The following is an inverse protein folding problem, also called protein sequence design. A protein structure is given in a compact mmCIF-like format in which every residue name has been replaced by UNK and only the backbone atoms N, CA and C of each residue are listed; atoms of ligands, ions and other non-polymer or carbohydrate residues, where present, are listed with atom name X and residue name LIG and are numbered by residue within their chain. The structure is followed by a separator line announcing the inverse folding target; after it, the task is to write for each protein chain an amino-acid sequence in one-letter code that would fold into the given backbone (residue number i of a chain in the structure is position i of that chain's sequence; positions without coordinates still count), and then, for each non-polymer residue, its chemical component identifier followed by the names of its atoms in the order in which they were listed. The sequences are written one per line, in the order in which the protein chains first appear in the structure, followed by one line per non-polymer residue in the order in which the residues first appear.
data_IF_273879153304
#
_entry.id   IF_273879153304
#
_cell.length_a   1.000
_cell.length_b   1.000
_cell.length_c   1.000
_cell.angle_alpha   90.00
_cell.angle_beta   90.00
_cell.angle_gamma   90.00
#
_symmetry.space_group_name_H-M   'P 1'
#
loop_
_entity.id
_entity.type
_entity.pdbx_description
1 polymer ?
#
# COMPACT_ATOMS: atom_id res chain seq x y z
N UNK A 1 0.74 -17.09 13.29
CA UNK A 1 0.13 -16.82 11.32
C UNK A 1 1.38 -16.42 10.46
N UNK A 2 1.10 -17.77 9.91
CA UNK A 2 1.44 -18.55 8.71
C UNK A 2 1.54 -17.54 7.64
N UNK A 3 2.35 -16.65 6.72
CA UNK A 3 1.78 -16.11 5.54
C UNK A 3 2.54 -16.52 4.58
N UNK A 4 2.16 -17.72 3.68
CA UNK A 4 2.83 -18.19 2.88
C UNK A 4 2.17 -18.21 1.45
N UNK A 5 2.83 -17.01 0.27
CA UNK A 5 2.44 -16.88 -0.83
C UNK A 5 3.01 -17.39 -1.86
N UNK A 6 3.13 -18.19 -2.80
CA UNK A 6 3.77 -18.80 -3.52
C UNK A 6 3.12 -18.26 -4.94
N UNK A 7 3.27 -17.50 -5.45
CA UNK A 7 2.99 -16.95 -6.67
C UNK A 7 4.08 -16.75 -7.77
N UNK A 8 5.02 -18.07 -8.62
CA UNK A 8 5.71 -17.41 -9.48
C UNK A 8 5.13 -16.90 -10.58
N UNK A 9 5.33 -15.59 -11.43
CA UNK A 9 5.00 -14.84 -12.49
C UNK A 9 5.73 -14.46 -13.34
N UNK A 10 6.41 -15.15 -14.39
CA UNK A 10 7.22 -14.01 -15.88
C UNK A 10 6.67 -12.76 -16.04
N UNK A 11 7.02 -12.11 -16.39
CA UNK A 11 6.54 -10.81 -16.61
C UNK A 11 7.68 -9.83 -16.80
N UNK A 12 7.05 -9.24 -17.88
CA UNK A 12 8.55 -7.61 -18.08
C UNK A 12 8.30 -6.86 -17.29
N UNK A 13 9.59 -6.47 -16.33
CA UNK A 13 9.46 -5.77 -15.48
C UNK A 13 9.86 -4.65 -16.03
N UNK A 14 10.83 -4.19 -17.06
CA UNK A 14 11.35 -3.25 -17.20
C UNK A 14 11.97 -3.76 -19.11
N UNK A 15 12.15 -2.05 -19.97
CA UNK A 15 12.44 -2.56 -21.16
C UNK A 15 12.75 -1.44 -21.23
N UNK A 16 13.82 -0.84 -21.84
CA UNK A 16 14.51 0.65 -22.50
C UNK A 16 15.12 0.65 -23.76
N UNK A 17 15.33 2.21 -24.28
CA UNK A 17 16.33 2.08 -25.22
C UNK A 17 17.16 3.69 -24.80
N UNK A 18 18.36 3.40 -25.44
CA UNK A 18 19.00 4.85 -25.28
C UNK A 18 19.74 5.24 -26.82
N UNK A 19 19.49 6.03 -27.37
CA UNK A 19 20.48 7.04 -28.52
C UNK A 19 21.00 7.59 -27.81
N UNK A 20 22.49 7.55 -28.46
CA UNK A 20 23.60 8.17 -28.06
C UNK A 20 23.70 8.98 -29.26
N UNK A 21 23.95 10.71 -28.92
CA UNK A 21 24.34 11.62 -30.06
C UNK A 21 25.41 12.15 -29.68
N UNK A 22 26.59 11.89 -29.99
CA UNK A 22 28.08 12.78 -30.30
C UNK A 22 27.66 13.72 -30.16
N UNK A 23 28.82 14.96 -29.76
CA UNK A 23 28.55 16.46 -30.01
C UNK A 23 29.73 16.70 -31.40
N UNK A 24 29.11 17.52 -32.30
CA UNK A 24 30.06 17.40 -33.08
C UNK A 24 30.76 19.16 -32.94
N UNK A 25 32.40 18.61 -33.27
CA UNK A 25 33.45 19.63 -32.88
C UNK A 25 33.96 20.11 -33.75
N UNK A 26 34.41 21.22 -33.99
CA UNK A 26 36.21 22.30 -35.06
C UNK A 26 36.47 21.16 -35.20
N UNK A 27 37.21 20.88 -36.44
CA UNK A 27 38.55 19.74 -36.71
C UNK A 27 40.21 20.26 -35.77
N UNK A 28 40.46 19.45 -34.77
CA UNK A 28 41.40 20.03 -34.20
C UNK A 28 41.08 20.41 -32.97
N UNK A 29 39.89 20.09 -32.58
CA UNK A 29 39.40 20.48 -31.09
C UNK A 29 39.17 19.00 -29.64
N UNK A 30 39.37 19.59 -28.82
CA UNK A 30 39.68 18.12 -27.66
C UNK A 30 38.72 17.44 -27.38
N UNK A 31 38.53 16.31 -28.37
CA UNK A 31 36.92 15.52 -28.25
C UNK A 31 36.50 15.10 -26.62
N UNK A 32 37.31 15.43 -25.91
CA UNK A 32 37.15 15.39 -24.35
C UNK A 32 36.78 16.49 -23.20
N UNK A 33 36.65 17.86 -24.20
CA UNK A 33 36.69 19.03 -23.43
C UNK A 33 35.25 19.28 -23.64
N UNK A 34 34.36 20.25 -22.16
CA UNK A 34 33.20 20.76 -23.02
C UNK A 34 32.02 19.82 -23.34
N UNK A 35 31.27 19.52 -23.94
CA UNK A 35 30.31 18.60 -24.24
C UNK A 35 30.54 17.44 -24.96
N UNK A 36 30.50 16.62 -25.03
CA UNK A 36 31.14 15.25 -24.92
C UNK A 36 30.19 15.14 -26.02
N UNK A 37 28.52 14.59 -25.71
CA UNK A 37 27.74 13.90 -25.64
C UNK A 37 26.42 14.31 -25.24
N UNK A 38 25.27 13.31 -26.23
CA UNK A 38 23.69 14.27 -25.21
C UNK A 38 23.42 12.65 -25.86
N UNK A 39 22.27 11.79 -24.70
CA UNK A 39 21.61 10.85 -25.16
C UNK A 39 20.17 10.94 -24.51
N UNK A 40 19.14 10.58 -25.66
CA UNK A 40 18.23 10.67 -24.92
C UNK A 40 17.53 9.15 -25.12
N UNK A 41 16.46 8.61 -23.77
CA UNK A 41 16.30 7.30 -23.58
C UNK A 41 14.98 7.22 -23.56
N UNK A 42 14.47 6.01 -23.60
CA UNK A 42 12.71 6.14 -23.41
C UNK A 42 12.52 4.58 -22.46
N UNK A 43 12.10 4.30 -21.72
CA UNK A 43 12.16 3.30 -20.41
C UNK A 43 10.81 2.75 -19.82
N UNK A 44 9.84 1.69 -19.93
CA UNK A 44 9.09 1.49 -19.27
C UNK A 44 9.52 0.62 -17.66
N UNK A 45 9.29 0.95 -16.81
CA UNK A 45 9.26 0.81 -15.56
C UNK A 45 8.20 -0.41 -14.71
N UNK A 46 7.58 -1.60 -14.20
CA UNK A 46 7.17 -1.87 -13.14
C UNK A 46 7.97 -1.33 -11.66
N UNK A 47 7.20 -0.36 -11.49
CA UNK A 47 7.84 0.23 -9.96
C UNK A 47 7.20 -0.74 -8.87
N UNK A 48 6.22 -1.03 -8.68
CA UNK A 48 5.82 -1.84 -7.53
C UNK A 48 4.72 -2.32 -8.08
N UNK A 49 4.55 -4.01 -7.64
CA UNK A 49 4.10 -5.01 -7.73
C UNK A 49 2.75 -5.45 -6.72
N UNK A 50 1.63 -5.20 -6.68
CA UNK A 50 0.57 -5.32 -5.60
C UNK A 50 0.00 -6.89 -5.49
N UNK A 51 0.69 -7.93 -6.14
CA UNK A 51 0.45 -9.40 -5.72
C UNK A 51 0.68 -9.61 -4.46
N UNK A 52 -0.37 -9.65 -3.81
CA UNK A 52 -0.11 -10.34 -2.13
C UNK A 52 -1.30 -10.97 -1.94
N UNK A 53 -1.04 -12.10 -1.28
CA UNK A 53 -1.92 -13.03 -0.60
C UNK A 53 -2.08 -13.13 0.97
N UNK A 54 -2.68 -12.44 1.69
CA UNK A 54 -2.79 -12.53 3.41
C UNK A 54 -3.98 -13.04 4.04
N UNK A 55 -4.10 -14.11 4.72
CA UNK A 55 -4.50 -14.64 5.04
C UNK A 55 -4.18 -14.67 6.67
N UNK A 56 -5.10 -14.36 7.81
CA UNK A 56 -5.02 -14.56 9.04
C UNK A 56 -6.23 -15.32 9.75
N UNK A 57 -6.31 -15.43 10.89
CA UNK A 57 -7.74 -16.04 11.99
C UNK A 57 -7.17 -15.99 13.17
N UNK A 58 -8.07 -16.28 14.13
CA UNK A 58 -7.80 -16.66 15.23
C UNK A 58 -9.58 -16.40 15.93
N UNK A 59 -9.38 -16.72 17.48
CA UNK A 59 -10.60 -16.82 18.50
C UNK A 59 -10.24 -15.20 18.78
N UNK A 60 -10.85 -14.10 18.59
CA UNK A 60 -11.43 -12.95 19.36
C UNK A 60 -12.36 -13.19 20.51
N UNK A 61 -11.54 -12.83 21.93
CA UNK A 61 -12.41 -13.24 23.23
C UNK A 61 -13.06 -12.15 23.82
N UNK A 62 -12.81 -10.73 22.68
CA UNK A 62 -13.15 -9.64 23.44
C UNK A 62 -14.43 -8.58 22.00
N UNK A 63 -14.57 -8.90 20.96
CA UNK A 63 -15.21 -8.65 19.87
C UNK A 63 -15.29 -8.70 18.74
N UNK A 64 -16.32 -8.40 18.49
CA UNK A 64 -16.89 -9.30 16.99
C UNK A 64 -16.62 -7.93 15.52
N UNK A 65 -16.95 -8.29 14.93
CA UNK A 65 -17.14 -7.51 13.72
C UNK A 65 -18.42 -6.56 13.61
N UNK A 66 -19.22 -6.92 14.68
CA UNK A 66 -20.41 -6.41 14.80
C UNK A 66 -20.51 -5.16 15.67
N UNK A 67 -18.99 -5.35 16.71
CA UNK A 67 -18.89 -4.05 17.12
C UNK A 67 -18.51 -3.36 16.77
N UNK A 68 -17.42 -3.19 15.62
CA UNK A 68 -17.36 -1.99 14.65
C UNK A 68 -18.79 -1.67 13.88
N UNK A 69 -19.90 -2.58 13.64
CA UNK A 69 -20.64 -1.98 12.92
C UNK A 69 -21.00 -0.77 13.95
N UNK A 70 -21.47 -1.36 15.08
CA UNK A 70 -22.52 -0.69 15.76
C UNK A 70 -21.53 0.68 16.23
N UNK A 71 -20.20 0.68 16.45
CA UNK A 71 -19.40 1.88 16.31
C UNK A 71 -19.43 2.81 15.22
N UNK A 72 -19.68 2.33 14.34
CA UNK A 72 -19.82 3.24 13.09
C UNK A 72 -21.86 3.51 13.08
N UNK A 73 -22.83 3.03 13.20
CA UNK A 73 -23.96 3.67 13.65
C UNK A 73 -24.22 4.10 14.95
N UNK A 74 -23.23 4.62 16.02
CA UNK A 74 -23.03 5.47 17.03
C UNK A 74 -22.54 6.80 16.59
N UNK A 75 -21.44 6.61 15.44
CA UNK A 75 -20.80 7.62 14.97
C UNK A 75 -21.83 8.51 13.76
N UNK A 76 -22.49 7.78 13.37
CA UNK A 76 -23.27 8.39 12.19
C UNK A 76 -24.69 8.48 12.27
N UNK A 77 -25.29 7.34 12.85
CA UNK A 77 -26.37 7.20 13.18
C UNK A 77 -27.26 8.37 13.84
N UNK A 78 -28.63 8.66 13.41
CA UNK A 78 -29.51 9.48 13.97
C UNK A 78 -30.81 9.31 14.60
N UNK A 79 -30.09 8.41 15.69
CA UNK A 79 -31.30 7.76 16.62
C UNK A 79 -31.74 6.47 15.96
N UNK A 80 -33.23 6.48 16.13
CA UNK A 80 -33.56 4.40 15.97
C UNK A 80 -34.30 4.27 14.90
N UNK A 81 -33.68 3.62 13.99
CA UNK A 81 -34.20 3.10 12.74
C UNK A 81 -35.37 2.64 12.01
N UNK A 82 -36.17 1.94 13.57
CA UNK A 82 -37.41 1.59 13.99
C UNK A 82 -38.50 2.94 13.60
N UNK A 83 -38.41 3.73 13.99
CA UNK A 83 -38.78 5.16 14.28
C UNK A 83 -38.54 6.05 13.10
N UNK A 84 -37.56 5.88 12.10
CA UNK A 84 -37.17 6.64 11.62
C UNK A 84 -36.22 5.97 10.69
N UNK A 85 -36.48 5.53 9.65
CA UNK A 85 -36.08 5.56 7.84
C UNK A 85 -34.89 5.84 7.90
N UNK A 86 -34.28 7.32 7.70
CA UNK A 86 -33.12 7.85 7.57
C UNK A 86 -32.06 8.33 8.80
N UNK A 87 -32.62 7.32 10.01
CA UNK A 87 -31.76 6.91 10.88
C UNK A 87 -30.23 6.34 10.71
N UNK A 88 -30.22 6.17 9.66
CA UNK A 88 -29.04 5.13 9.28
C UNK A 88 -29.04 5.68 7.63
N UNK A 89 -27.69 6.19 7.31
CA UNK A 89 -27.59 6.01 5.64
C UNK A 89 -28.03 5.15 5.01
N UNK A 90 -29.18 5.11 3.60
CA UNK A 90 -29.16 4.03 2.77
C UNK A 90 -27.74 3.37 2.01
N UNK A 91 -27.68 2.12 2.22
CA UNK A 91 -26.65 1.65 1.60
C UNK A 91 -25.19 1.54 2.35
N UNK A 92 -25.36 2.48 3.29
CA UNK A 92 -24.21 2.23 4.30
C UNK A 92 -23.89 1.04 4.98
N UNK A 93 -22.73 0.94 5.55
CA UNK A 93 -22.23 -1.05 6.03
C UNK A 93 -23.30 -0.56 7.33
N UNK A 94 -23.42 0.27 8.42
CA UNK A 94 -24.47 0.15 9.38
C UNK A 94 -25.55 0.17 9.41
N UNK A 95 -26.33 0.50 7.83
CA UNK A 95 -27.47 0.15 7.76
C UNK A 95 -27.71 -1.13 7.30
N UNK A 96 -26.36 -1.91 6.75
CA UNK A 96 -26.50 -3.36 6.39
C UNK A 96 -26.82 -4.05 7.56
N UNK A 97 -25.71 -4.04 8.40
CA UNK A 97 -25.60 -4.53 9.64
C UNK A 97 -27.17 -4.46 10.33
N UNK A 98 -27.43 -3.54 10.68
CA UNK A 98 -28.65 -3.62 11.35
C UNK A 98 -29.91 -4.07 10.71
N UNK A 99 -29.73 -4.74 9.15
CA UNK A 99 -30.80 -4.96 8.16
C UNK A 99 -30.19 -6.28 8.29
N UNK A 100 -29.61 -7.43 8.44
CA UNK A 100 -28.96 -8.62 9.06
C UNK A 100 -28.93 -8.93 10.80
N UNK A 101 -29.61 -7.74 11.50
CA UNK A 101 -29.68 -8.49 13.00
C UNK A 101 -28.55 -8.38 13.42
N UNK A 102 -27.31 -8.05 12.91
CA UNK A 102 -26.25 -8.31 13.87
C UNK A 102 -25.55 -7.12 14.84
N UNK A 103 -26.67 -5.68 14.34
CA UNK A 103 -26.96 -5.11 15.92
C UNK A 103 -28.26 -4.44 15.81
N UNK A 104 -28.64 -3.71 17.01
CA UNK A 104 -29.44 -3.54 17.19
C UNK A 104 -29.79 -1.77 18.19
N UNK A 105 -30.65 -1.58 18.41
CA UNK A 105 -30.78 0.23 18.86
C UNK A 105 -31.68 -0.09 20.03
N UNK A 106 -30.58 0.61 21.35
CA UNK A 106 -31.76 1.04 22.90
C UNK A 106 -31.33 2.38 22.78
N UNK A 107 -32.19 3.18 23.81
CA UNK A 107 -32.23 4.40 24.06
C UNK A 107 -30.80 4.99 24.21
N UNK A 108 -29.86 4.17 24.75
CA UNK A 108 -28.58 4.24 25.27
C UNK A 108 -27.43 4.02 23.92
N UNK A 109 -28.17 3.63 22.72
CA UNK A 109 -27.62 3.70 21.66
C UNK A 109 -27.09 2.51 20.44
N UNK A 110 -26.35 2.07 19.60
CA UNK A 110 -26.66 0.84 19.37
C UNK A 110 -25.51 0.16 19.76
N UNK A 111 -25.98 -1.26 19.67
CA UNK A 111 -24.98 -2.58 19.99
C UNK A 111 -25.15 -3.01 19.48
N UNK A 112 -24.19 -4.30 19.31
CA UNK A 112 -23.91 -5.58 18.79
C UNK A 112 -24.43 -6.98 19.27
N UNK A 113 -25.27 -7.44 18.52
CA UNK A 113 -26.29 -8.85 18.80
C UNK A 113 -25.53 -10.28 18.89
N UNK A 114 -23.73 -9.80 18.42
CA UNK A 114 -23.18 -11.32 18.61
C UNK A 114 -22.59 -10.92 19.84
N UNK A 115 -21.96 -12.40 20.17
CA UNK A 115 -21.47 -13.06 21.89
C UNK A 115 -20.26 -12.44 21.53
N UNK A 116 -19.55 -13.12 22.75
CA UNK A 116 -18.04 -12.71 22.64
C UNK A 116 -17.31 -14.05 22.52
N UNK A 117 -16.17 -14.53 22.31
CA UNK A 117 -15.65 -15.38 22.00
C UNK A 117 -15.78 -15.88 20.28
N UNK A 118 -15.43 -15.65 19.69
CA UNK A 118 -15.80 -15.49 18.05
C UNK A 118 -14.66 -15.82 17.59
N UNK A 119 -14.94 -16.63 16.53
CA UNK A 119 -13.82 -17.43 15.65
C UNK A 119 -13.85 -16.72 14.37
N UNK A 120 -12.44 -15.89 13.85
CA UNK A 120 -12.48 -14.44 12.72
C UNK A 120 -11.31 -15.59 11.79
N UNK A 121 -11.54 -14.90 10.63
CA UNK A 121 -10.96 -15.44 9.77
C UNK A 121 -10.66 -14.32 8.59
N UNK A 122 -9.98 -13.79 8.01
CA UNK A 122 -9.92 -12.58 7.17
C UNK A 122 -8.52 -13.05 5.91
N UNK A 123 -9.39 -12.85 5.06
CA UNK A 123 -8.40 -13.45 3.39
C UNK A 123 -8.41 -11.93 2.37
N UNK A 124 -7.48 -11.60 2.33
CA UNK A 124 -7.12 -10.58 1.39
C UNK A 124 -5.83 -10.60 -0.06
N UNK A 125 -6.85 -10.52 -0.78
CA UNK A 125 -6.02 -10.88 -1.98
C UNK A 125 -5.84 -9.90 -2.73
N UNK A 126 -4.51 -9.29 -3.31
CA UNK A 126 -4.50 -7.95 -3.54
C UNK A 126 -3.70 -8.56 -4.84
N UNK A 127 -4.28 -7.52 -6.18
CA UNK A 127 -3.38 -7.47 -7.23
C UNK A 127 -2.72 -6.47 -8.14
N UNK A 128 -2.45 -6.38 -9.31
CA UNK A 128 -2.29 -5.13 -10.07
C UNK A 128 -0.87 -4.29 -9.89
N UNK A 129 -0.40 -3.18 -10.46
CA UNK A 129 1.13 -2.76 -10.51
C UNK A 129 0.99 -1.27 -10.63
N UNK A 130 2.14 -0.84 -10.12
CA UNK A 130 2.38 0.44 -10.48
C UNK A 130 3.33 1.00 -11.32
N UNK A 131 3.34 1.20 -12.81
CA UNK A 131 4.28 1.17 -13.86
C UNK A 131 4.57 2.79 -14.39
N UNK A 132 5.53 2.98 -15.10
CA UNK A 132 5.93 4.44 -15.31
C UNK A 132 6.36 4.21 -16.79
N UNK A 133 6.33 5.27 -17.92
CA UNK A 133 7.55 5.14 -18.78
C UNK A 133 7.92 6.37 -18.42
N UNK A 134 9.52 6.71 -19.06
CA UNK A 134 9.76 7.62 -18.84
C UNK A 134 10.58 8.00 -20.03
N UNK A 135 10.75 9.21 -20.40
CA UNK A 135 11.69 10.34 -21.74
C UNK A 135 12.15 10.40 -20.95
N UNK A 136 13.56 10.45 -21.16
CA UNK A 136 14.76 11.11 -20.61
C UNK A 136 15.84 11.93 -21.55
N UNK A 137 16.63 12.67 -21.03
CA UNK A 137 17.99 13.31 -21.83
C UNK A 137 18.72 13.23 -21.01
N UNK A 138 20.29 13.16 -21.48
CA UNK A 138 21.14 13.11 -20.67
C UNK A 138 22.80 13.57 -21.23
N UNK A 139 23.45 14.77 -20.67
CA UNK A 139 24.46 15.28 -21.08
C UNK A 139 25.83 14.58 -20.39
N UNK A 140 26.78 14.44 -21.26
CA UNK A 140 28.03 14.68 -20.82
C UNK A 140 29.32 15.61 -20.99
N UNK A 141 29.25 15.95 -19.79
CA UNK A 141 30.73 17.13 -20.18
C UNK A 141 32.13 16.86 -19.53
N UNK A 142 32.48 16.77 -20.26
CA UNK A 142 34.30 16.74 -19.99
C UNK A 142 34.52 15.13 -20.13
N UNK A 143 33.67 14.21 -19.58
CA UNK A 143 33.91 13.08 -19.09
C UNK A 143 33.89 12.41 -17.32
N UNK A 144 33.62 13.80 -17.05
CA UNK A 144 33.66 14.18 -15.48
C UNK A 144 32.03 14.78 -14.95
N UNK A 145 31.75 15.29 -15.74
CA UNK A 145 29.92 15.69 -15.22
C UNK A 145 28.75 14.97 -16.11
N UNK A 146 28.01 14.57 -15.76
CA UNK A 146 26.97 13.86 -16.10
C UNK A 146 26.10 14.52 -15.66
N UNK A 147 24.83 15.23 -16.62
CA UNK A 147 23.37 16.05 -15.95
C UNK A 147 22.36 14.94 -16.31
N UNK A 148 21.25 14.71 -16.47
CA UNK A 148 19.96 14.04 -16.70
C UNK A 148 19.05 14.91 -16.06
N UNK A 149 17.91 14.47 -16.60
CA UNK A 149 16.72 15.21 -16.73
C UNK A 149 15.90 13.93 -17.68
N UNK A 150 14.35 13.91 -16.66
CA UNK A 150 13.24 12.81 -17.30
C UNK A 150 12.17 13.30 -17.07
N UNK A 151 10.76 13.03 -18.05
CA UNK A 151 9.39 12.92 -18.00
C UNK A 151 8.75 12.00 -17.69
N UNK A 152 8.58 11.34 -16.12
CA UNK A 152 7.86 10.27 -16.24
C UNK A 152 5.95 10.15 -16.43
N UNK A 153 5.50 9.30 -16.76
CA UNK A 153 3.85 9.01 -17.22
C UNK A 153 3.87 7.82 -16.22
N UNK A 154 2.77 8.19 -15.02
CA UNK A 154 3.06 6.91 -14.36
C UNK A 154 1.54 6.33 -14.45
N UNK A 155 1.95 5.30 -14.30
CA UNK A 155 0.33 4.65 -14.27
C UNK A 155 0.11 3.89 -12.84
N UNK A 156 -1.43 3.37 -12.13
CA UNK A 156 -1.66 2.71 -10.50
C UNK A 156 -3.03 1.99 -11.23
N UNK A 157 -2.74 0.87 -10.93
CA UNK A 157 -3.50 0.15 -11.58
C UNK A 157 -3.88 -1.26 -10.25
N UNK A 158 -4.56 -1.04 -9.21
CA UNK A 158 -4.72 -1.85 -7.79
C UNK A 158 -6.25 -2.20 -7.63
N UNK A 159 -6.07 -3.88 -7.34
CA UNK A 159 -7.37 -3.94 -7.02
C UNK A 159 -7.44 -5.36 -5.96
N UNK A 160 -7.87 -5.19 -4.79
CA UNK A 160 -7.92 -5.58 -3.36
C UNK A 160 -9.41 -6.24 -3.01
N UNK A 161 -9.51 -7.62 -3.51
CA UNK A 161 -10.60 -8.68 -2.65
C UNK A 161 -10.44 -8.91 -1.49
N UNK A 162 -11.15 -8.21 -0.53
CA UNK A 162 -10.91 -8.82 1.01
C UNK A 162 -12.49 -9.61 1.39
N UNK A 163 -12.49 -10.76 2.48
CA UNK A 163 -13.02 -11.56 2.66
C UNK A 163 -13.10 -11.61 3.66
N UNK A 164 -13.93 -11.20 4.48
CA UNK A 164 -14.07 -10.84 6.63
C UNK A 164 -14.83 -12.26 6.77
N UNK A 165 -14.88 -13.08 8.00
CA UNK A 165 -15.91 -14.62 8.12
C UNK A 165 -15.60 -14.37 9.58
N UNK A 166 -16.52 -14.54 10.18
CA UNK A 166 -16.61 -14.63 11.54
C UNK A 166 -17.82 -15.55 12.23
N UNK A 167 -17.74 -16.33 13.23
CA UNK A 167 -18.66 -17.42 13.48
C UNK A 167 -18.53 -17.08 15.09
N UNK A 168 -19.85 -17.05 15.63
CA UNK A 168 -19.98 -17.06 17.12
C UNK A 168 -21.08 -17.60 17.59
N UNK A 169 -21.75 -17.15 18.83
CA UNK A 169 -22.85 -17.04 19.30
C UNK A 169 -23.70 -16.03 19.36
N UNK A 170 -25.49 -15.69 19.40
CA UNK A 170 -25.90 -14.73 19.62
C UNK A 170 -25.56 -14.00 21.14
N UNK A 171 -25.45 -13.05 21.27
CA UNK A 171 -25.86 -12.56 22.86
C UNK A 171 -27.19 -12.33 22.51
N UNK A 172 -27.22 -12.60 24.30
CA UNK A 172 -29.16 -12.52 25.15
C UNK A 172 -29.30 -11.16 25.62
N UNK A 173 -30.41 -10.37 25.17
CA UNK A 173 -30.62 -9.39 25.77
C UNK A 173 -31.84 -9.19 25.88
N UNK A 174 -32.46 -8.33 26.94
CA UNK A 174 -34.26 -8.20 26.98
C UNK A 174 -34.73 -7.54 25.79
N UNK A 175 -35.75 -7.97 25.15
CA UNK A 175 -36.89 -7.43 24.69
C UNK A 175 -36.18 -8.12 23.62
N UNK A 176 -34.99 -9.01 23.33
CA UNK A 176 -34.26 -9.90 21.99
C UNK A 176 -36.06 -10.76 21.41
N UNK A 177 -35.96 -11.14 20.46
CA UNK A 177 -36.51 -11.83 19.69
C UNK A 177 -36.49 -13.65 19.86
N UNK A 178 -37.56 -14.14 20.71
CA UNK A 178 -37.06 -15.25 20.57
C UNK A 178 -36.42 -16.84 20.04
N UNK A 179 -36.60 -15.82 18.59
CA UNK A 179 -35.67 -17.38 17.75
C UNK A 179 -34.54 -17.13 17.52
N UNK A 180 -33.80 -16.06 18.23
CA UNK A 180 -32.35 -15.65 18.29
C UNK A 180 -31.40 -15.92 19.73
N UNK A 181 -32.32 -16.32 20.81
CA UNK A 181 -31.44 -16.05 21.87
C UNK A 181 -31.10 -17.68 22.09
N UNK A 182 -29.85 -17.36 22.79
CA UNK A 182 -29.27 -18.87 22.83
C UNK A 182 -28.74 -19.72 21.50
N UNK A 183 -28.97 -18.93 19.94
CA UNK A 183 -28.58 -19.20 18.61
C UNK A 183 -27.16 -19.04 18.90
N UNK A 184 -26.45 -19.35 17.41
CA UNK A 184 -25.46 -18.77 16.74
C UNK A 184 -25.38 -18.56 15.38
N UNK A 185 -24.29 -18.00 14.76
CA UNK A 185 -24.30 -16.93 13.59
C UNK A 185 -23.46 -17.63 13.27
N UNK A 186 -23.52 -17.07 12.26
CA UNK A 186 -21.77 -16.94 10.83
C UNK A 186 -21.85 -15.66 9.78
N UNK A 187 -21.20 -14.95 10.14
CA UNK A 187 -21.45 -13.51 9.05
C UNK A 187 -20.30 -14.08 7.90
N UNK A 188 -20.44 -13.06 6.94
CA UNK A 188 -19.04 -13.11 5.36
C UNK A 188 -19.55 -11.70 5.53
N UNK A 189 -18.34 -10.57 5.56
CA UNK A 189 -18.35 -9.08 4.74
C UNK A 189 -17.47 -9.57 3.41
N UNK A 190 -18.08 -9.19 2.33
CA UNK A 190 -17.10 -9.23 1.29
C UNK A 190 -16.73 -7.43 1.12
N UNK A 191 -15.56 -7.16 0.55
CA UNK A 191 -15.33 -5.92 -0.12
C UNK A 191 -14.56 -6.10 -0.98
N UNK A 192 -14.44 -5.05 -2.25
CA UNK A 192 -13.62 -4.96 -3.32
C UNK A 192 -13.43 -3.89 -3.60
N UNK A 193 -11.83 -3.46 -3.31
CA UNK A 193 -11.98 -2.14 -4.01
C UNK A 193 -10.44 -2.19 -5.07
N UNK A 194 -11.02 -0.94 -6.30
CA UNK A 194 -10.54 -0.72 -7.65
C UNK A 194 -9.87 0.29 -7.39
N UNK A 195 -8.84 0.40 -7.15
CA UNK A 195 -7.86 2.13 -7.75
C UNK A 195 -7.33 1.78 -9.51
N UNK A 196 -7.43 3.40 -9.74
CA UNK A 196 -6.58 3.42 -10.55
C UNK A 196 -6.21 4.91 -10.65
N UNK A 197 -5.23 4.73 -12.07
CA UNK A 197 -4.82 6.30 -11.51
C UNK A 197 -3.84 6.85 -12.50
N UNK A 198 -3.71 7.79 -13.07
CA UNK A 198 -2.78 8.03 -14.24
C UNK A 198 -2.20 9.86 -13.39
N UNK A 199 -0.42 9.71 -13.73
CA UNK A 199 -0.05 10.65 -13.37
C UNK A 199 1.42 10.87 -13.77
N UNK A 200 2.25 12.44 -13.42
CA UNK A 200 3.17 12.89 -14.11
C UNK A 200 3.94 13.09 -13.08
N UNK A 201 5.71 13.05 -13.03
CA UNK A 201 6.46 13.38 -12.71
C UNK A 201 7.66 13.94 -13.52
N UNK A 202 8.62 14.41 -12.45
CA UNK A 202 10.04 14.69 -13.52
C UNK A 202 11.59 14.19 -12.28
N UNK A 203 12.15 13.72 -12.28
CA UNK A 203 13.33 14.05 -12.19
C UNK A 203 15.05 14.29 -12.57
N UNK A 204 15.36 14.80 -11.66
CA UNK A 204 16.84 15.20 -12.40
C UNK A 204 18.10 14.40 -11.59
N UNK A 205 19.25 14.50 -11.98
CA UNK A 205 20.00 13.44 -11.86
C UNK A 205 21.65 14.35 -12.43
N UNK A 206 22.76 14.03 -11.67
CA UNK A 206 24.01 14.55 -11.42
C UNK A 206 24.76 13.16 -11.32
N UNK A 207 25.65 13.30 -11.80
CA UNK A 207 27.15 12.49 -11.40
C UNK A 207 28.57 13.09 -11.86
N UNK A 208 29.18 13.15 -10.83
CA UNK A 208 30.32 14.20 -10.57
C UNK A 208 31.45 12.79 -10.58
N UNK A 209 32.24 12.94 -11.49
CA UNK A 209 33.33 12.08 -11.45
C UNK A 209 35.30 12.95 -11.20
N UNK A 210 35.52 13.50 -9.80
CA UNK A 210 37.18 13.82 -9.82
C UNK A 210 37.81 13.20 -10.22
N UNK A 211 37.89 11.91 -9.70
CA UNK A 211 38.85 11.36 -10.37
C UNK A 211 38.26 9.83 -11.20
N UNK A 212 38.98 8.71 -11.78
CA UNK A 212 38.01 7.95 -12.51
C UNK A 212 37.58 6.95 -11.44
N UNK A 213 37.92 6.61 -10.36
CA UNK A 213 37.89 5.44 -9.54
C UNK A 213 36.75 6.12 -8.66
N UNK A 214 36.28 7.42 -8.52
CA UNK A 214 35.51 7.80 -7.79
C UNK A 214 34.20 8.40 -8.42
N UNK A 215 32.98 8.31 -7.96
CA UNK A 215 31.81 8.85 -8.69
C UNK A 215 31.03 9.14 -7.66
N UNK A 216 30.45 10.47 -7.72
CA UNK A 216 29.10 11.26 -6.58
C UNK A 216 28.09 11.06 -7.35
N UNK A 217 26.97 10.62 -7.04
CA UNK A 217 25.35 10.83 -7.46
C UNK A 217 25.06 12.00 -6.80
N UNK A 218 23.80 12.47 -7.28
CA UNK A 218 22.89 13.37 -6.40
C UNK A 218 21.57 13.03 -7.56
N UNK A 219 20.50 13.02 -7.00
CA UNK A 219 19.34 13.02 -7.74
C UNK A 219 18.22 13.61 -7.02
N UNK A 220 17.15 13.88 -7.61
CA UNK A 220 16.07 14.62 -7.06
C UNK A 220 14.77 14.28 -7.92
N UNK A 221 13.70 13.62 -7.13
CA UNK A 221 12.63 13.27 -7.70
C UNK A 221 11.53 13.88 -7.71
N UNK A 222 10.66 14.84 -7.99
CA UNK A 222 9.63 15.41 -7.85
C UNK A 222 8.05 14.32 -7.62
N UNK A 223 7.28 15.55 -6.48
CA UNK A 223 6.29 14.16 -6.20
C UNK A 223 5.52 13.69 -8.12
N UNK A 224 5.11 12.56 -7.88
CA UNK A 224 4.08 12.15 -9.01
C UNK A 224 2.60 12.62 -8.38
N UNK A 225 2.04 13.66 -9.50
CA UNK A 225 0.86 14.20 -9.50
C UNK A 225 -0.24 13.17 -9.94
N UNK A 226 -0.86 12.60 -9.46
CA UNK A 226 -2.30 11.31 -9.61
C UNK A 226 -3.55 12.25 -9.61
N UNK A 227 -4.23 11.70 -10.93
CA UNK A 227 -5.64 11.62 -10.88
C UNK A 227 -5.88 10.30 -10.68
N UNK A 228 -6.57 10.70 -9.60
CA UNK A 228 -6.93 8.76 -9.27
C UNK A 228 -8.90 8.52 -9.21
N UNK A 229 -9.48 7.30 -9.38
CA UNK A 229 -10.59 6.98 -9.48
C UNK A 229 -10.38 5.69 -8.37
N UNK A 230 -10.95 5.63 -7.53
CA UNK A 230 -11.17 4.20 -6.73
C UNK A 230 -12.68 4.13 -6.80
N UNK A 231 -12.89 2.71 -7.15
CA UNK A 231 -14.56 2.39 -6.90
C UNK A 231 -14.40 0.97 -5.62
N UNK A 232 -14.86 1.22 -4.80
CA UNK A 232 -15.44 0.21 -3.29
C UNK A 232 -16.69 0.17 -3.72
N UNK A 233 -16.83 -1.61 -3.46
CA UNK A 233 -18.37 -2.42 -3.60
C UNK A 233 -18.02 -3.28 -2.20
N UNK A 234 -19.13 -3.43 -1.58
CA UNK A 234 -19.28 -4.19 -0.13
C UNK A 234 -20.67 -4.81 -0.12
N UNK A 235 -20.91 -6.30 0.63
CA UNK A 235 -21.65 -6.78 1.26
C UNK A 235 -22.10 -7.08 2.34
N UNK A 236 -22.57 -7.93 2.33
CA UNK A 236 -22.57 -8.15 4.25
C UNK A 236 -23.52 -9.42 4.47
N UNK A 237 -23.05 -10.62 4.71
CA UNK A 237 -24.37 -11.59 4.80
C UNK A 237 -24.19 -12.35 5.90
N UNK A 238 -25.54 -12.82 6.54
CA UNK A 238 -25.46 -13.61 7.71
C UNK A 238 -26.44 -14.61 7.88
N UNK A 239 -26.00 -15.86 8.43
CA UNK A 239 -26.80 -17.05 8.84
C UNK A 239 -26.60 -16.93 10.25
N UNK A 240 -28.06 -17.58 10.60
CA UNK A 240 -28.17 -18.05 12.21
C UNK A 240 -29.22 -19.42 12.19
N UNK A 241 -28.67 -19.85 13.36
CA UNK A 241 -29.34 -20.79 13.97
C UNK A 241 -30.09 -20.87 15.14
N UNK A 242 -30.96 -21.30 15.67
CA UNK A 242 -32.00 -21.55 16.89
C UNK A 242 -31.12 -21.85 17.96
N UNK A 243 -31.35 -22.08 19.25
CA UNK A 243 -30.83 -22.80 20.22
C UNK A 243 -30.52 -24.30 20.15
N UNK A 244 -31.66 -24.89 19.17
CA UNK A 244 -32.10 -26.32 18.98
C UNK A 244 -30.70 -26.79 17.42
N UNK A 245 -30.57 -25.53 17.15
CA UNK A 245 -29.87 -25.91 15.54
C UNK A 245 -30.58 -25.61 14.35
N UNK A 246 -31.98 -25.25 14.43
CA UNK A 246 -32.83 -25.22 13.27
C UNK A 246 -32.47 -23.43 12.60
N UNK A 247 -31.98 -23.96 11.39
CA UNK A 247 -31.94 -22.45 10.54
C UNK A 247 -33.00 -22.22 10.19
N UNK A 248 -32.13 -20.58 10.22
CA UNK A 248 -32.76 -19.27 9.80
C UNK A 248 -32.74 -18.77 8.93
N UNK A 249 -33.45 -18.38 7.45
CA UNK A 249 -33.24 -17.79 6.50
C UNK A 249 -31.96 -16.71 6.52
N UNK A 250 -31.08 -16.96 5.54
CA UNK A 250 -29.87 -16.24 4.97
C UNK A 250 -30.43 -14.48 4.92
N UNK A 251 -30.13 -13.95 5.98
CA UNK A 251 -29.85 -12.36 5.23
C UNK A 251 -28.32 -11.60 4.43
N UNK A 252 -28.75 -11.45 3.70
CA UNK A 252 -27.85 -10.96 2.63
C UNK A 252 -28.52 -9.64 1.67
N UNK A 253 -27.29 -8.14 1.85
CA UNK A 253 -27.39 -7.07 1.47
C UNK A 253 -27.23 -7.74 -0.24
N UNK A 254 -27.57 -6.71 -0.92
CA UNK A 254 -27.65 -6.48 -2.39
C UNK A 254 -26.11 -5.52 -2.28
N UNK A 255 -25.30 -5.78 -3.27
CA UNK A 255 -24.12 -5.45 -3.23
C UNK A 255 -24.03 -3.57 -3.37
N UNK A 256 -23.40 -3.21 -2.66
CA UNK A 256 -23.24 -1.52 -2.36
C UNK A 256 -21.86 -0.99 -3.03
N UNK A 257 -22.20 -0.06 -4.18
CA UNK A 257 -20.90 0.32 -4.32
C UNK A 257 -20.68 1.84 -4.15
N UNK A 258 -19.39 2.46 -4.14
CA UNK A 258 -19.29 3.76 -3.60
C UNK A 258 -18.24 4.21 -4.47
N UNK A 259 -18.09 5.17 -5.87
CA UNK A 259 -16.89 5.68 -6.82
C UNK A 259 -16.70 7.14 -5.92
N UNK A 260 -14.77 6.86 -5.88
CA UNK A 260 -14.70 8.50 -5.55
C UNK A 260 -13.42 8.62 -6.47
N UNK A 261 -13.75 9.82 -7.24
CA UNK A 261 -12.31 10.77 -7.86
C UNK A 261 -11.74 11.96 -6.71
N UNK A 262 -10.44 11.62 -6.78
CA UNK A 262 -9.48 12.22 -6.17
C UNK A 262 -8.13 12.88 -6.69
N UNK A 263 -7.48 13.46 -6.42
CA UNK A 263 -5.68 13.98 -6.67
C UNK A 263 -5.08 13.76 -5.35
N UNK A 264 -3.30 13.09 -5.75
CA UNK A 264 -2.91 12.65 -4.81
C UNK A 264 -1.38 13.17 -5.91
N UNK A 265 -0.74 13.75 -4.45
CA UNK A 265 0.42 14.27 -4.91
C UNK A 265 1.25 13.41 -4.32
N UNK A 266 2.24 12.62 -4.56
CA UNK A 266 3.21 11.56 -3.54
C UNK A 266 4.38 12.33 -2.93
N UNK A 267 5.38 11.87 -1.88
CA UNK A 267 6.15 12.81 -1.35
C UNK A 267 7.48 12.89 -2.65
N UNK A 268 7.95 13.45 -2.76
CA UNK A 268 8.97 13.78 -3.34
C UNK A 268 10.59 12.87 -2.88
N UNK A 269 11.29 13.11 -3.71
CA UNK A 269 12.58 12.03 -3.06
C UNK A 269 14.00 12.41 -3.68
N UNK A 270 15.18 12.81 -2.54
CA UNK A 270 16.57 13.18 -2.88
C UNK A 270 17.30 11.89 -2.53
N UNK A 271 18.15 11.35 -3.45
CA UNK A 271 19.29 10.75 -3.29
C UNK A 271 20.49 11.25 -3.52
N UNK A 272 21.54 10.77 -2.19
CA UNK A 272 23.19 11.29 -2.54
C UNK A 272 23.74 9.93 -2.27
N UNK A 273 24.88 9.59 -2.87
CA UNK A 273 25.39 8.38 -2.77
C UNK A 273 27.06 8.63 -3.86
N UNK A 274 27.74 7.86 -3.43
CA UNK A 274 28.68 7.63 -3.39
C UNK A 274 29.26 6.34 -3.96
N UNK A 275 30.32 5.85 -4.76
CA UNK A 275 30.77 4.39 -5.38
C UNK A 275 32.51 4.76 -5.81
N UNK A 276 33.34 3.89 -5.11
CA UNK A 276 34.50 4.00 -5.45
C UNK A 276 34.92 2.75 -5.91
N UNK A 277 35.62 2.75 -7.36
CA UNK A 277 35.99 1.24 -8.12
C UNK A 277 37.53 1.14 -7.84
N UNK A 278 37.39 -0.28 -7.50
CA UNK A 278 38.74 -0.75 -7.26
C UNK A 278 39.64 -1.35 -8.38
N UNK A 279 40.27 -0.75 -9.08
CA UNK A 279 41.07 -0.94 -10.38
C UNK A 279 39.91 -1.51 -11.19
N UNK A 280 40.51 -2.55 -11.68
CA UNK A 280 39.29 -3.66 -12.65
C UNK A 280 38.74 -4.63 -11.86
N UNK A 281 39.14 -4.86 -10.33
CA UNK A 281 38.21 -6.03 -9.63
C UNK A 281 37.36 -5.84 -8.73
N UNK A 282 36.76 -4.49 -8.63
CA UNK A 282 35.44 -4.75 -8.34
C UNK A 282 34.83 -3.29 -7.65
N UNK A 283 33.95 -2.78 -7.45
CA UNK A 283 33.35 -1.79 -6.74
C UNK A 283 32.30 -1.89 -5.26
N UNK A 284 32.70 -0.55 -4.76
CA UNK A 284 32.09 0.25 -3.53
C UNK A 284 31.13 1.15 -3.72
N UNK A 285 29.63 0.99 -2.86
CA UNK A 285 28.65 2.00 -3.14
C UNK A 285 28.14 2.27 -2.28
N UNK A 286 27.70 3.53 -1.23
CA UNK A 286 27.02 3.54 -0.80
C UNK A 286 26.28 5.03 -1.22
N UNK A 287 24.74 4.98 -0.46
CA UNK A 287 23.52 5.90 -0.66
C UNK A 287 22.64 5.74 0.17
N UNK A 288 22.08 7.44 0.34
CA UNK A 288 21.46 7.85 1.51
C UNK A 288 20.04 8.62 0.40
N UNK A 289 19.30 8.01 0.63
CA UNK A 289 17.64 8.41 0.12
C UNK A 289 17.18 9.63 1.76
N UNK A 290 16.19 10.56 1.20
CA UNK A 290 15.54 11.30 1.82
C UNK A 290 14.25 11.47 1.02
N UNK A 291 13.05 11.01 2.02
CA UNK A 291 11.67 10.93 1.18
C UNK A 291 11.10 12.17 2.64
N UNK A 292 10.14 12.66 1.51
CA UNK A 292 9.67 13.45 3.02
C UNK A 292 7.68 13.47 2.74
N UNK A 293 7.51 12.03 3.53
CA UNK A 293 5.98 11.27 3.41
C UNK A 293 4.87 12.65 4.48
N UNK A 294 5.32 13.85 4.92
CA UNK A 294 4.79 14.49 5.09
C UNK A 294 4.06 15.30 4.11
N UNK A 295 4.86 15.14 3.12
CA UNK A 295 4.40 16.44 1.93
C UNK A 295 3.32 15.58 1.55
N UNK A 296 2.85 14.45 1.70
CA UNK A 296 1.75 14.15 0.94
C UNK A 296 0.68 14.78 0.76
N UNK A 297 0.08 15.02 -0.20
CA UNK A 297 -1.23 15.99 -0.40
C UNK A 297 -2.35 15.37 -0.73
N UNK A 298 -3.39 15.24 -0.12
CA UNK A 298 -5.20 14.65 -1.47
C UNK A 298 -5.72 15.68 -1.48
N UNK A 299 -6.62 15.80 -2.25
CA UNK A 299 -7.25 16.77 -2.93
C UNK A 299 -8.49 16.25 -3.23
N UNK A 300 -10.00 16.66 -3.11
CA UNK A 300 -10.88 16.16 -3.20
C UNK A 300 -12.17 17.32 -3.76
N UNK A 301 -13.21 16.72 -4.07
CA UNK A 301 -14.05 17.83 -4.27
C UNK A 301 -15.18 17.85 -2.81
N UNK A 302 -14.68 17.01 -1.85
CA UNK A 302 -15.30 17.00 -0.47
C UNK A 302 -14.33 18.06 0.12
N UNK A 303 -14.45 19.14 0.92
CA UNK A 303 -13.53 19.86 1.60
C UNK A 303 -13.05 19.08 2.69
N UNK A 304 -14.38 18.50 3.59
CA UNK A 304 -14.02 18.19 4.76
C UNK A 304 -12.88 16.67 4.95
N UNK A 305 -13.06 15.96 3.59
CA UNK A 305 -12.53 14.75 3.47
C UNK A 305 -11.14 15.47 3.49
N UNK A 306 -11.11 16.35 2.51
CA UNK A 306 -9.55 16.77 2.25
C UNK A 306 -8.64 17.68 3.19
N UNK A 307 -9.52 18.38 3.84
CA UNK A 307 -8.92 19.00 5.23
C UNK A 307 -8.33 17.63 6.45
N UNK A 308 -9.62 17.14 6.88
CA UNK A 308 -9.53 15.54 7.86
C UNK A 308 -8.02 14.72 6.94
N UNK A 309 -8.15 14.86 5.92
CA UNK A 309 -7.17 13.66 5.23
C UNK A 309 -5.67 13.92 5.81
N UNK A 310 -5.84 15.04 5.42
CA UNK A 310 -4.21 16.32 4.59
C UNK A 310 -3.78 16.27 6.07
N UNK A 311 -4.77 16.59 7.47
CA UNK A 311 -4.27 16.79 8.80
C UNK A 311 -3.85 15.05 9.23
N UNK A 312 -4.75 14.15 8.74
CA UNK A 312 -4.16 13.13 9.30
C UNK A 312 -2.68 12.67 8.79
N UNK A 313 -2.63 12.75 7.73
CA UNK A 313 -1.25 12.66 6.53
C UNK A 313 -0.22 13.43 7.25
N UNK A 314 -0.34 14.74 7.65
CA UNK A 314 0.64 15.55 8.52
C UNK A 314 1.29 14.99 10.19
N UNK A 315 -0.30 14.66 10.82
CA UNK A 315 -0.41 14.16 11.91
C UNK A 315 0.66 12.75 12.02
N UNK A 316 0.62 11.80 10.82
CA UNK A 316 1.03 10.80 10.73
C UNK A 316 2.61 10.37 9.89
N UNK A 317 2.77 10.93 9.07
CA UNK A 317 3.85 10.89 8.64
C UNK A 317 4.86 11.86 8.60
N UNK A 318 6.01 11.50 8.93
CA UNK A 318 7.25 12.51 8.78
C UNK A 318 8.53 12.25 7.59
N UNK A 319 9.19 12.69 7.50
CA UNK A 319 10.77 12.69 6.62
C UNK A 319 11.35 11.24 7.03
N UNK A 320 11.84 10.25 6.61
CA UNK A 320 12.36 9.24 6.35
C UNK A 320 13.80 9.30 5.24
N UNK A 321 14.64 8.34 6.01
CA UNK A 321 16.05 8.06 5.31
C UNK A 321 15.95 6.65 5.05
N UNK A 322 16.55 6.28 4.06
CA UNK A 322 16.70 4.80 3.56
C UNK A 322 18.72 4.87 3.62
N UNK A 323 18.93 3.61 3.42
CA UNK A 323 20.54 3.38 3.51
C UNK A 323 20.78 2.64 2.46
N UNK A 324 21.35 2.08 1.79
CA UNK A 324 21.62 1.32 0.50
C UNK A 324 23.65 1.31 0.71
N UNK A 325 23.67 0.19 0.71
CA UNK A 325 25.69 -0.37 0.81
C UNK A 325 25.55 -1.70 0.02
N UNK A 326 26.80 -1.57 -0.97
CA UNK A 326 26.87 -2.64 -1.54
C UNK A 326 28.07 -3.14 -2.06
N UNK A 327 28.67 -4.11 -2.74
CA UNK A 327 29.70 -4.45 -2.90
C UNK A 327 29.65 -5.38 -4.23
N UNK A 328 30.72 -5.21 -5.21
CA UNK A 328 30.49 -5.95 -6.32
C UNK A 328 32.04 -6.50 -6.33
N UNK A 329 32.62 -7.66 -6.41
CA UNK A 329 33.81 -8.37 -6.61
C UNK A 329 33.86 -9.26 -8.04
N UNK A 330 34.94 -8.82 -8.79
CA UNK A 330 35.22 -9.96 -9.84
C UNK A 330 36.32 -10.67 -9.06
N UNK A 331 35.81 -11.99 -9.02
CA UNK A 331 36.26 -13.21 -8.80
C UNK A 331 37.24 -14.02 -9.52
N UNK A 332 37.17 -13.97 -11.36
CA UNK A 332 37.69 -14.06 -12.39
C UNK A 332 37.22 -13.27 -13.43
N UNK A 333 37.91 -12.77 -14.36
CA UNK A 333 37.61 -11.94 -14.93
C UNK A 333 35.69 -11.79 -15.62
N UNK A 334 35.16 -13.11 -16.14
CA UNK A 334 34.12 -12.95 -16.31
C UNK A 334 33.07 -13.93 -15.53
N UNK A 335 33.62 -13.37 -14.28
CA UNK A 335 32.70 -13.79 -13.16
C UNK A 335 32.64 -13.13 -11.71
N UNK A 336 31.27 -12.55 -11.39
CA UNK A 336 31.21 -11.32 -10.81
C UNK A 336 30.50 -11.84 -9.13
N UNK A 337 30.74 -11.35 -8.11
CA UNK A 337 30.21 -11.77 -6.70
C UNK A 337 29.36 -10.41 -6.60
N UNK A 338 28.39 -10.15 -5.74
CA UNK A 338 27.47 -9.01 -5.46
C UNK A 338 26.82 -9.33 -3.88
N UNK A 339 27.17 -8.30 -3.02
CA UNK A 339 26.78 -8.34 -2.21
C UNK A 339 26.22 -6.71 -1.65
N UNK A 340 24.77 -7.01 -0.22
CA UNK A 340 24.23 -5.68 -0.32
C UNK A 340 23.29 -5.82 1.20
N UNK A 341 23.02 -4.51 1.19
CA UNK A 341 22.83 -4.40 2.73
C UNK A 341 21.21 -3.07 2.33
N UNK A 342 20.12 -3.47 2.55
CA UNK A 342 19.30 -1.80 2.69
C UNK A 342 18.59 -1.98 3.87
N UNK A 343 18.68 -0.94 4.46
CA UNK A 343 17.97 -0.26 5.58
C UNK A 343 16.85 0.89 5.07
N UNK A 344 15.71 0.31 5.18
CA UNK A 344 14.46 1.56 5.07
C UNK A 344 14.10 2.26 6.61
N UNK A 345 14.05 3.03 6.72
CA UNK A 345 13.55 3.85 7.99
C UNK A 345 11.96 3.65 7.88
N UNK A 346 11.48 3.89 9.08
CA UNK A 346 9.62 4.15 9.38
C UNK A 346 9.53 5.41 8.70
N UNK A 347 8.39 5.40 7.79
CA UNK A 347 7.44 6.81 7.66
C UNK A 347 6.82 7.56 8.62
N UNK A 348 6.46 6.89 9.70
CA UNK A 348 5.61 6.81 10.85
C UNK A 348 5.88 7.98 12.06
N UNK A 349 5.25 8.22 12.51
CA UNK A 349 6.32 9.52 13.97
C UNK A 349 5.99 8.69 14.77
N UNK A 350 5.08 7.79 15.08
CA UNK A 350 4.67 6.88 16.42
C UNK A 350 4.94 5.78 16.09
N UNK A 351 5.30 4.94 15.19
CA UNK A 351 5.36 3.47 14.85
C UNK A 351 6.67 3.36 14.11
N UNK A 352 7.35 2.18 14.55
CA UNK A 352 8.82 2.06 14.00
C UNK A 352 8.52 0.83 13.22
N UNK A 353 8.07 0.76 12.08
CA UNK A 353 8.06 -0.30 11.09
C UNK A 353 9.35 0.20 10.03
N UNK A 354 10.75 -0.06 10.66
CA UNK A 354 11.48 -0.85 9.56
C UNK A 354 11.78 -1.75 8.93
N UNK A 355 12.32 -2.00 7.52
CA UNK A 355 12.50 -2.86 6.68
C UNK A 355 14.06 -2.52 6.80
N UNK A 356 14.63 -4.37 6.78
CA UNK A 356 16.17 -4.31 6.58
C UNK A 356 15.97 -5.27 5.16
N UNK A 357 16.56 -5.46 4.67
CA UNK A 357 17.13 -6.14 3.44
C UNK A 357 18.81 -6.36 2.79
N UNK A 358 18.91 -7.76 2.81
CA UNK A 358 20.07 -8.52 2.49
C UNK A 358 20.34 -9.07 1.27
N UNK A 359 21.18 -8.86 0.33
CA UNK A 359 21.25 -9.30 -0.89
C UNK A 359 22.42 -9.85 -1.34
N UNK A 360 22.26 -11.16 -2.07
CA UNK A 360 23.45 -11.46 -2.49
C UNK A 360 23.19 -12.13 -4.27
N UNK A 361 24.33 -12.06 -5.29
CA UNK A 361 24.20 -12.07 -6.39
C UNK A 361 25.10 -12.80 -7.20
N UNK A 362 24.89 -13.13 -8.03
CA UNK A 362 26.07 -13.96 -8.91
C UNK A 362 26.14 -13.06 -10.27
N UNK A 363 27.06 -12.62 -11.37
CA UNK A 363 27.12 -12.30 -12.56
C UNK A 363 28.18 -13.05 -13.31
N UNK A 364 27.70 -13.40 -14.28
CA UNK A 364 28.29 -13.87 -15.15
C UNK A 364 28.35 -13.01 -16.31
N UNK A 365 29.73 -12.83 -17.12
CA UNK A 365 29.32 -12.09 -18.65
C UNK A 365 30.58 -12.53 -19.58
N UNK A 366 29.68 -13.01 -20.37
CA UNK A 366 29.99 -13.57 -21.96
C UNK A 366 30.45 -12.87 -22.86
N UNK A 367 31.30 -12.39 -23.28
CA UNK A 367 31.29 -11.23 -24.62
C UNK A 367 30.10 -10.06 -24.20
N UNK A 368 29.81 -9.48 -24.82
CA UNK A 368 28.53 -8.82 -24.90
C UNK A 368 27.37 -9.13 -24.00
N UNK A 369 27.38 -10.50 -23.62
CA UNK A 369 25.78 -10.63 -22.96
C UNK A 369 26.59 -10.92 -21.68
N UNK A 370 25.64 -10.25 -20.06
CA UNK A 370 25.39 -10.64 -18.89
C UNK A 370 24.34 -11.36 -18.74
N UNK A 371 24.93 -12.55 -17.43
CA UNK A 371 23.68 -13.38 -16.82
C UNK A 371 23.63 -12.77 -15.33
N UNK A 372 22.83 -12.09 -14.66
CA UNK A 372 22.70 -11.88 -13.47
C UNK A 372 21.73 -12.89 -12.48
N UNK A 373 21.97 -13.32 -11.54
CA UNK A 373 21.41 -14.13 -10.83
C UNK A 373 21.55 -13.32 -8.94
N UNK A 374 20.06 -12.60 -8.51
CA UNK A 374 20.49 -12.55 -7.45
C UNK A 374 19.43 -13.01 -6.55
N UNK A 375 19.65 -13.56 -4.87
CA UNK A 375 18.49 -13.63 -3.73
C UNK A 375 18.52 -12.48 -3.30
N UNK A 376 17.52 -11.76 -2.78
CA UNK A 376 17.26 -11.31 -1.53
C UNK A 376 16.06 -11.23 0.02
N UNK A 377 16.82 -11.61 0.78
CA UNK A 377 15.65 -11.48 2.01
C UNK A 377 15.50 -10.59 2.64
N UNK A 378 13.89 -10.15 2.54
CA UNK A 378 13.35 -8.77 3.40
C UNK A 378 13.05 -9.39 4.69
N UNK A 379 13.43 -8.39 6.22
CA UNK A 379 12.53 -8.54 7.08
C UNK A 379 11.94 -7.16 7.36
N UNK A 380 11.28 -7.00 7.85
CA UNK A 380 9.76 -6.33 8.08
C UNK A 380 8.88 -6.46 9.35
N UNK A 381 8.58 -5.80 9.92
CA UNK A 381 7.18 -6.02 10.86
C UNK A 381 5.91 -5.30 10.39
N UNK A 382 5.18 -6.02 10.54
CA UNK A 382 3.57 -5.81 10.19
C UNK A 382 2.28 -6.01 10.94
N UNK A 383 1.56 -5.07 11.52
CA UNK A 383 0.15 -5.54 11.76
C UNK A 383 -1.25 -5.41 11.10
N UNK A 384 -1.59 -6.25 11.25
CA UNK A 384 -2.84 -6.07 10.54
C UNK A 384 -4.09 -6.41 11.35
N UNK A 385 -4.93 -5.77 11.62
CA UNK A 385 -6.62 -5.64 12.09
C UNK A 385 -7.56 -5.71 11.12
N UNK A 386 -8.64 -6.73 11.06
CA UNK A 386 -9.58 -6.53 10.19
C UNK A 386 -10.45 -5.88 10.37
N UNK A 387 -10.41 -4.82 11.28
CA UNK A 387 -11.47 -3.75 11.90
C UNK A 387 -11.07 -3.08 12.89
N UNK A 388 -10.89 -1.80 13.06
CA UNK A 388 -10.91 -1.11 14.18
C UNK A 388 -12.06 -0.18 15.30
N UNK A 389 -11.78 -0.38 16.58
CA UNK A 389 -13.00 0.15 16.84
C UNK A 389 -12.67 1.53 18.07
N UNK A 390 -13.55 2.34 17.85
CA UNK A 390 -12.89 3.58 18.27
C UNK A 390 -12.86 3.49 19.89
N UNK A 391 -11.55 4.31 20.56
CA UNK A 391 -11.46 3.90 21.94
C UNK A 391 -12.47 4.47 22.95
N UNK A 392 -13.48 5.30 22.51
CA UNK A 392 -14.79 5.94 23.01
C UNK A 392 -15.96 5.33 22.92
N UNK A 393 -15.61 4.08 22.11
CA UNK A 393 -16.96 3.06 22.05
C UNK A 393 -17.17 2.31 23.66
N UNK A 394 -18.34 2.56 24.12
CA UNK A 394 -18.67 2.17 25.36
C UNK A 394 -18.73 0.69 25.97
N UNK A 395 -18.90 0.21 26.71
CA UNK A 395 -19.03 -1.32 26.81
C UNK A 395 -20.21 -1.07 27.36
N UNK A 396 -21.21 -0.93 26.57
CA UNK A 396 -23.02 -1.28 26.49
C UNK A 396 -23.17 -1.82 27.66
N UNK A 397 -23.50 -1.56 28.46
CA UNK A 397 -24.63 -2.12 29.85
C UNK A 397 -26.10 -1.67 29.32
N UNK A 398 -26.97 -3.16 28.86
CA UNK A 398 -28.42 -2.86 28.86
C UNK A 398 -29.67 -2.14 29.67
N UNK A 399 -30.79 -1.54 29.17
CA UNK A 399 -31.59 -0.95 29.86
C UNK A 399 -32.81 -1.07 29.40
N UNK A 400 -32.42 -1.41 27.99
CA UNK A 400 -33.78 -2.44 27.60
C UNK A 400 -34.26 -1.79 26.42
N UNK A 401 -34.23 -2.87 25.45
CA UNK A 401 -34.27 -2.54 24.13
C UNK A 401 -35.70 -1.85 23.05
N UNK A 402 -35.67 -0.87 22.41
CA UNK A 402 -36.74 -0.69 22.17
C UNK A 402 -37.73 -1.69 21.34
N UNK A 403 -38.59 -1.62 20.40
CA UNK A 403 -39.77 -2.46 20.42
C UNK A 403 -38.91 -3.40 18.66
N UNK A 404 -38.49 -4.33 18.91
CA UNK A 404 -37.72 -5.35 17.60
C UNK A 404 -38.34 -5.00 16.30
N UNK A 405 -38.33 -4.93 15.15
CA UNK A 405 -38.32 -4.63 13.96
C UNK A 405 -39.52 -6.17 13.82
#
# INVERSE_FOLDING_TARGET
NNIDDKKSRVGLNQIGAVFYSPVNKVKGSNLNEGWVSVNFGIGYNKANNFNTNISYGGTSTTSSMADYFADLATTYGMGDPANNSSALAPGSLESMAYKNFLIEYDPAGYFPTTGERNNQMNIINRSGSQSEVNLGMAGNYGNKLYLGFSIGLANVNYTSDRVYTETGTNRTFTGQDPVFVGGSYSLAYNSIQQTKGNGINAKLGLIYKPVNELRLGLSFITPTWYSMTDRFSENLSTKFKQQNGTTIPEYTNDLETYDSEYSLRTPYRVNGGASYIIGNSGLISADVEYVDYSSIHFSSNFANEETNTNRDIAALYKGNFNYRVGAEFKVVDNFMVRGGFNYSGSPYKNIDLNTKAYSGGLGYRFDNYYLDVTYRHTQFDSTNSPYTISTDYPDFSFTGAGPTA
#
